data_IF_154609467699
#
_entry.id   IF_154609467699
#
_cell.length_a   1.000
_cell.length_b   1.000
_cell.length_c   1.000
_cell.angle_alpha   90.00
_cell.angle_beta   90.00
_cell.angle_gamma   90.00
#
_symmetry.space_group_name_H-M   'P 1'
#
loop_
_entity.id
_entity.type
_entity.pdbx_description
1 polymer ?
#
# COMPACT_ATOMS: atom_id res chain seq x y z
N UNK A 1 -9.56 6.80 2.31
CA UNK A 1 -8.73 5.67 1.25
C UNK A 1 -9.85 5.66 0.16
N UNK A 2 -9.65 6.08 -1.15
CA UNK A 2 -10.25 6.03 -2.24
C UNK A 2 -10.03 4.64 -2.66
N UNK A 3 -9.49 3.61 -1.82
CA UNK A 3 -9.20 2.43 -2.43
C UNK A 3 -9.43 1.41 -0.74
N UNK A 4 -9.59 -0.34 -0.96
CA UNK A 4 -9.01 -0.85 0.01
C UNK A 4 -7.96 -1.38 0.09
N UNK A 5 -6.99 -0.83 0.50
CA UNK A 5 -5.67 -1.31 0.88
C UNK A 5 -5.42 -2.18 1.48
N UNK A 6 -5.27 -3.75 0.41
CA UNK A 6 -4.25 -5.20 1.15
C UNK A 6 -2.85 -4.93 1.54
N UNK A 7 -2.46 -4.31 2.46
CA UNK A 7 -1.41 -4.34 3.41
C UNK A 7 -0.67 -5.64 3.04
N UNK A 8 0.28 -5.81 2.57
CA UNK A 8 0.80 -7.37 2.11
C UNK A 8 1.27 -8.00 3.82
N UNK A 9 0.24 -8.24 4.11
CA UNK A 9 0.46 -9.31 5.37
C UNK A 9 1.21 -10.66 4.62
N UNK A 10 1.37 -11.26 3.26
CA UNK A 10 1.75 -11.77 2.61
C UNK A 10 2.93 -12.06 2.30
N UNK A 11 4.20 -11.02 2.19
CA UNK A 11 5.63 -10.76 1.66
C UNK A 11 6.46 -9.36 1.78
N UNK A 12 7.29 -9.71 3.14
CA UNK A 12 7.81 -8.76 3.61
C UNK A 12 8.88 -8.48 2.76
N UNK A 13 7.82 -7.47 1.91
CA UNK A 13 9.83 -7.12 0.77
C UNK A 13 9.94 -5.68 2.40
N UNK A 14 10.72 -5.59 2.90
CA UNK A 14 11.44 -4.47 3.76
C UNK A 14 11.29 -3.06 2.66
N UNK A 15 11.29 -2.42 3.10
CA UNK A 15 11.95 -0.65 2.43
C UNK A 15 13.39 -0.41 2.48
N UNK A 16 14.14 -1.74 3.34
CA UNK A 16 15.19 -1.46 3.88
C UNK A 16 16.24 -2.80 3.82
N UNK A 17 17.69 -2.96 3.39
CA UNK A 17 18.23 -3.86 4.09
C UNK A 17 17.65 -4.58 5.41
N UNK A 18 17.85 -5.80 5.62
CA UNK A 18 17.85 -6.41 7.06
C UNK A 18 18.58 -7.33 6.81
N UNK A 19 18.97 -7.54 8.19
CA UNK A 19 20.42 -8.51 9.04
C UNK A 19 19.25 -9.85 9.11
N UNK A 20 20.03 -11.00 9.14
CA UNK A 20 19.53 -12.34 9.22
C UNK A 20 18.59 -12.04 11.04
N UNK A 21 19.06 -11.42 11.69
CA UNK A 21 18.27 -11.35 13.14
C UNK A 21 17.04 -10.53 13.01
N UNK A 22 17.13 -9.42 12.12
CA UNK A 22 16.01 -8.42 12.32
C UNK A 22 14.41 -9.53 11.02
N UNK A 23 15.02 -10.42 10.22
CA UNK A 23 14.51 -10.71 9.13
C UNK A 23 13.18 -11.40 10.40
N UNK A 24 13.12 -12.14 11.23
CA UNK A 24 12.12 -12.94 11.73
C UNK A 24 11.04 -11.91 12.57
N UNK A 25 11.74 -10.75 13.23
CA UNK A 25 10.65 -10.12 13.45
C UNK A 25 10.22 -9.10 12.96
N UNK A 26 10.73 -9.21 11.67
CA UNK A 26 9.91 -8.05 10.15
C UNK A 26 8.74 -9.31 9.97
N UNK A 27 9.18 -9.81 9.29
CA UNK A 27 7.72 -11.33 9.03
C UNK A 27 6.80 -11.18 10.37
N UNK A 28 6.82 -11.30 11.26
CA UNK A 28 6.26 -11.11 12.35
C UNK A 28 5.04 -10.03 12.30
N UNK A 29 5.42 -8.93 12.55
CA UNK A 29 5.34 -7.37 12.89
C UNK A 29 5.02 -6.76 11.38
N UNK A 30 5.53 -7.04 10.18
CA UNK A 30 5.17 -6.12 9.08
C UNK A 30 5.61 -4.66 9.20
N UNK A 31 5.78 -3.67 8.20
CA UNK A 31 5.86 -2.45 8.50
C UNK A 31 4.91 -1.87 9.00
N UNK A 32 5.45 -0.69 9.69
CA UNK A 32 4.35 0.27 10.65
C UNK A 32 3.31 0.64 9.70
N UNK A 33 1.96 0.71 10.18
CA UNK A 33 1.37 1.85 9.11
C UNK A 33 1.67 3.12 8.42
N UNK A 34 2.57 3.54 8.81
CA UNK A 34 2.93 4.99 8.71
C UNK A 34 4.04 4.82 7.51
N UNK A 35 4.75 3.81 7.31
CA UNK A 35 5.61 2.77 6.49
C UNK A 35 5.07 1.93 5.12
N UNK A 36 3.89 1.41 5.48
CA UNK A 36 3.09 0.43 4.69
C UNK A 36 2.87 0.96 3.62
N UNK A 37 2.53 0.46 2.49
CA UNK A 37 2.34 0.83 0.98
C UNK A 37 1.37 -0.14 0.50
N UNK A 38 0.19 0.52 0.31
CA UNK A 38 -0.74 -0.33 -0.47
C UNK A 38 -0.30 -0.45 -2.13
N UNK A 39 -0.09 -2.13 -2.31
CA UNK A 39 -0.05 -2.66 -3.51
C UNK A 39 -1.44 -3.15 -3.56
N UNK A 40 -1.63 -3.17 -5.14
CA UNK A 40 -2.61 -3.07 -6.21
C UNK A 40 -3.84 -2.39 -5.80
N UNK A 41 -3.97 -1.17 -5.59
CA UNK A 41 -5.05 -0.28 -5.44
C UNK A 41 -6.45 -0.24 -6.67
N UNK A 42 -7.53 -0.11 -6.02
CA UNK A 42 -8.28 -0.41 -6.70
C UNK A 42 -9.15 0.93 -7.25
N UNK A 43 -10.27 0.65 -7.70
CA UNK A 43 -11.10 1.53 -8.05
C UNK A 43 -10.49 3.10 -8.76
N UNK A 44 -9.58 2.48 -9.98
CA UNK A 44 -8.93 3.40 -10.76
C UNK A 44 -7.73 4.76 -9.88
N UNK A 45 -7.76 4.03 -8.51
CA UNK A 45 -6.34 4.86 -7.35
C UNK A 45 -5.03 4.55 -7.89
N UNK A 46 -4.37 5.19 -7.36
CA UNK A 46 -2.60 4.74 -7.14
C UNK A 46 -2.23 5.90 -6.31
N UNK A 47 -0.94 5.63 -6.10
CA UNK A 47 0.09 6.45 -4.75
C UNK A 47 -0.20 5.31 -3.98
N UNK A 48 0.59 5.59 -2.65
CA UNK A 48 1.34 4.67 -1.92
C UNK A 48 -0.13 4.53 -0.40
N UNK A 49 -0.85 4.93 -0.45
CA UNK A 49 -1.93 5.16 0.08
C UNK A 49 -3.39 4.65 -1.06
N UNK A 50 -3.16 4.65 -2.16
CA UNK A 50 -4.61 4.46 -3.06
C UNK A 50 -4.86 5.50 -2.71
N UNK A 51 -4.76 7.08 -2.55
CA UNK A 51 -5.52 8.14 -2.11
C UNK A 51 -5.30 9.25 -3.32
N UNK A 52 -4.91 8.57 -4.61
CA UNK A 52 -4.63 9.34 -5.82
C UNK A 52 -5.56 8.85 -6.77
N UNK A 53 -5.94 9.54 -7.51
CA UNK A 53 -6.53 8.92 -9.03
C UNK A 53 -5.55 8.50 -9.79
N UNK A 54 -5.77 7.77 -11.08
CA UNK A 54 -4.86 7.30 -12.17
C UNK A 54 -4.84 8.86 -13.04
N UNK A 55 -4.15 9.19 -13.56
CA UNK A 55 -4.01 10.38 -14.75
C UNK A 55 -5.42 9.71 -15.89
N UNK A 56 -6.12 10.73 -16.18
CA UNK A 56 -7.35 11.07 -17.02
C UNK A 56 -8.08 10.24 -16.04
N UNK A 57 -8.23 9.92 -14.67
CA UNK A 57 -9.71 10.18 -13.47
C UNK A 57 -9.75 11.23 -12.80
N UNK A 58 -10.37 11.32 -12.21
CA UNK A 58 -11.00 12.21 -11.42
C UNK A 58 -12.07 11.90 -10.05
N UNK A 59 -12.02 12.36 -8.98
CA UNK A 59 -12.31 11.38 -7.66
C UNK A 59 -14.17 12.38 -7.79
N UNK A 60 -14.78 11.55 -8.16
CA UNK A 60 -16.46 11.54 -8.10
C UNK A 60 -17.15 10.81 -6.97
N UNK A 61 -17.91 11.16 -5.51
CA UNK A 61 -18.53 10.23 -5.03
C UNK A 61 -17.58 9.58 -4.27
N UNK A 62 -16.36 9.91 -3.85
CA UNK A 62 -15.46 8.75 -3.30
C UNK A 62 -14.83 7.95 -4.43
N UNK A 63 -14.92 7.88 -5.54
CA UNK A 63 -14.84 7.34 -6.74
C UNK A 63 -13.85 7.70 -7.71
N UNK A 64 -12.83 6.62 -8.58
CA UNK A 64 -12.04 7.64 -9.21
C UNK A 64 -12.66 7.46 -10.59
N UNK A 65 -12.93 8.23 -11.44
CA UNK A 65 -13.97 7.76 -12.10
C UNK A 65 -13.63 8.55 -14.03
N UNK A 66 -13.32 8.25 -14.83
CA UNK A 66 -13.46 8.68 -16.10
C UNK A 66 -13.75 9.77 -16.92
#
# INVERSE_FOLDING_TARGET
>A
HLGRCHLLWGSPVSPVPLTCPQIHTWVTEGPSEAEAVCVNCQNNSVGDRCDTCRPGYFLLDGTCTR
#
